data_IF_801503033424
#
_entry.id   IF_801503033424
#
_cell.length_a   1.000
_cell.length_b   1.000
_cell.length_c   1.000
_cell.angle_alpha   90.00
_cell.angle_beta   90.00
_cell.angle_gamma   90.00
#
_symmetry.space_group_name_H-M   'P 1'
#
loop_
_entity.id
_entity.type
_entity.pdbx_description
1 polymer ?
#
# COMPACT_ATOMS: atom_id res chain seq x y z
N UNK A 1 6.90 -7.70 14.71
CA UNK A 1 8.08 -7.88 14.16
C UNK A 1 8.61 -9.30 13.95
N UNK A 2 8.80 -10.49 14.99
CA UNK A 2 8.38 -11.65 14.55
C UNK A 2 8.08 -11.87 13.49
N UNK A 3 7.15 -11.71 12.78
CA UNK A 3 6.66 -12.43 11.44
C UNK A 3 7.55 -11.64 10.72
N UNK A 4 7.56 -10.61 10.60
CA UNK A 4 8.74 -9.73 9.12
C UNK A 4 10.53 -10.63 9.32
N UNK A 5 10.65 -11.30 10.63
CA UNK A 5 11.96 -11.71 10.34
C UNK A 5 11.65 -12.78 10.17
N UNK A 6 10.79 -13.38 10.29
CA UNK A 6 10.56 -15.11 9.32
C UNK A 6 10.33 -14.79 7.75
N UNK A 7 9.51 -13.88 7.62
CA UNK A 7 9.64 -13.35 6.27
C UNK A 7 11.00 -13.28 5.98
N UNK A 8 11.68 -12.41 6.26
CA UNK A 8 13.11 -12.06 5.94
C UNK A 8 14.31 -13.39 5.74
N UNK A 9 13.77 -14.13 6.26
CA UNK A 9 14.37 -15.40 6.41
C UNK A 9 13.51 -16.45 5.21
N UNK A 10 12.35 -16.61 5.04
CA UNK A 10 11.45 -17.48 4.09
C UNK A 10 12.03 -16.86 2.62
N UNK A 11 12.12 -15.54 2.41
CA UNK A 11 12.76 -15.09 1.19
C UNK A 11 13.54 -14.83 0.74
N UNK A 12 14.93 -15.86 1.53
CA UNK A 12 15.59 -15.81 1.33
C UNK A 12 16.27 -17.15 0.50
N UNK A 13 17.07 -16.25 -0.67
CA UNK A 13 17.13 -17.11 -2.30
C UNK A 13 16.15 -17.57 -2.61
N UNK A 14 14.95 -16.59 -2.70
CA UNK A 14 13.70 -17.07 -3.72
C UNK A 14 13.71 -16.57 -4.94
N UNK A 15 13.38 -16.92 -5.85
CA UNK A 15 13.19 -16.33 -7.13
C UNK A 15 11.70 -15.35 -6.66
N UNK A 16 11.97 -13.92 -7.04
CA UNK A 16 11.52 -12.55 -6.91
C UNK A 16 10.21 -12.81 -7.59
N UNK A 17 10.52 -13.57 -9.03
CA UNK A 17 9.14 -13.62 -9.96
C UNK A 17 8.29 -14.26 -9.53
N UNK A 18 9.05 -15.77 -9.46
CA UNK A 18 7.83 -16.52 -8.79
C UNK A 18 7.15 -16.27 -7.35
N UNK A 19 7.52 -15.49 -6.64
CA UNK A 19 6.91 -15.14 -5.33
C UNK A 19 5.92 -13.91 -5.75
N UNK A 20 6.22 -13.01 -6.86
CA UNK A 20 5.07 -12.03 -7.55
C UNK A 20 3.89 -13.32 -7.95
N UNK A 21 4.03 -13.80 -8.89
CA UNK A 21 3.49 -14.58 -9.87
C UNK A 21 2.76 -15.51 -8.93
N UNK A 22 2.67 -16.14 -7.46
CA UNK A 22 2.30 -17.03 -6.67
C UNK A 22 1.46 -15.57 -5.54
N UNK A 23 1.57 -15.15 -5.08
CA UNK A 23 1.17 -13.87 -4.39
C UNK A 23 -0.36 -13.39 -5.16
N UNK A 24 0.31 -13.32 -6.79
CA UNK A 24 -0.83 -12.65 -7.16
C UNK A 24 -2.31 -14.03 -7.65
N UNK A 25 -1.27 -15.25 -8.07
CA UNK A 25 -2.87 -16.03 -8.00
C UNK A 25 -3.37 -16.22 -7.17
N UNK A 26 -2.72 -16.54 -5.81
CA UNK A 26 -3.47 -16.37 -4.75
C UNK A 26 -4.52 -15.57 -3.94
N UNK A 27 -4.23 -14.05 -4.22
CA UNK A 27 -4.90 -13.24 -4.20
C UNK A 27 -5.83 -13.13 -5.02
N UNK A 28 -5.65 -13.23 -5.98
CA UNK A 28 -6.66 -13.44 -7.14
C UNK A 28 -7.92 -14.57 -7.01
N UNK A 29 -7.70 -16.24 -6.75
CA UNK A 29 -8.11 -16.99 -6.25
C UNK A 29 -9.35 -16.34 -5.08
N UNK A 30 -8.01 -16.27 -4.48
CA UNK A 30 -9.51 -16.11 -2.84
C UNK A 30 -10.21 -15.05 -3.50
N UNK A 31 -9.83 -13.69 -3.90
CA UNK A 31 -11.01 -12.99 -4.00
C UNK A 31 -12.22 -13.17 -4.90
N UNK A 32 -11.79 -14.17 -6.18
CA UNK A 32 -12.98 -14.47 -7.00
C UNK A 32 -13.60 -15.64 -6.25
N UNK A 33 -13.17 -16.41 -5.48
CA UNK A 33 -14.07 -17.28 -4.17
C UNK A 33 -15.06 -16.29 -3.38
N UNK A 34 -14.81 -15.43 -2.83
CA UNK A 34 -14.99 -14.71 -2.06
C UNK A 34 -16.43 -13.99 -2.26
N UNK A 35 -16.00 -13.22 -3.74
CA UNK A 35 -16.90 -12.73 -4.75
C UNK A 35 -18.03 -13.44 -5.32
N UNK A 36 -17.48 -14.90 -5.52
CA UNK A 36 -18.50 -16.09 -6.06
C UNK A 36 -19.73 -16.48 -4.80
N UNK A 37 -18.90 -16.63 -3.97
CA UNK A 37 -19.11 -17.11 -2.84
C UNK A 37 -20.78 -16.25 -2.55
N UNK A 38 -20.27 -14.80 -1.79
CA UNK A 38 -21.08 -13.59 -1.62
C UNK A 38 -22.12 -13.95 -2.43
N UNK A 39 -22.02 -13.78 -3.77
CA UNK A 39 -23.19 -13.75 -5.10
C UNK A 39 -23.84 -14.82 -4.58
N UNK A 40 -23.16 -16.16 -4.71
CA UNK A 40 -24.42 -17.23 -4.68
C UNK A 40 -25.19 -17.66 -3.20
N UNK A 41 -24.47 -17.26 -2.15
CA UNK A 41 -25.05 -17.40 -0.90
C UNK A 41 -25.81 -15.96 -0.23
N UNK A 42 -25.56 -14.84 -0.93
CA UNK A 42 -26.26 -13.85 -0.93
C UNK A 42 -25.74 -12.76 0.46
N UNK A 43 -24.73 -13.41 1.33
CA UNK A 43 -24.38 -13.35 2.36
C UNK A 43 -22.86 -12.25 2.14
N UNK A 44 -22.88 -11.23 2.81
CA UNK A 44 -21.97 -10.10 2.83
C UNK A 44 -22.14 -9.48 1.71
N UNK A 45 -22.95 -9.38 1.05
CA UNK A 45 -23.10 -8.94 -0.83
C UNK A 45 -23.37 -7.14 -0.19
N UNK A 46 -24.16 -7.08 0.60
CA UNK A 46 -24.05 -5.24 0.72
C UNK A 46 -24.31 -5.30 2.23
N UNK A 47 -23.44 -3.70 2.50
CA UNK A 47 -23.75 -3.17 3.82
C UNK A 47 -24.02 -1.99 3.70
N UNK A 48 -25.30 -1.83 4.73
CA UNK A 48 -26.19 -0.74 5.11
C UNK A 48 -25.61 0.11 6.53
N UNK A 49 -24.80 0.95 6.10
CA UNK A 49 -24.11 1.55 7.67
C UNK A 49 -24.71 2.80 7.82
N UNK A 50 -23.74 3.84 8.70
CA UNK A 50 -23.97 5.38 8.70
C UNK A 50 -22.82 5.81 7.49
N UNK A 51 -23.04 6.40 6.67
CA UNK A 51 -21.65 6.76 5.74
C UNK A 51 -21.96 8.08 5.62
N UNK A 52 -20.55 8.54 6.50
CA UNK A 52 -19.28 9.94 6.47
C UNK A 52 -19.80 10.42 7.93
N UNK A 53 -19.51 11.94 8.76
CA UNK A 53 -20.26 12.06 9.24
C UNK A 53 -21.64 12.63 9.15
N UNK A 54 -22.30 12.53 7.84
CA UNK A 54 -23.61 13.14 8.04
C UNK A 54 -24.65 12.38 8.13
N UNK A 55 -24.27 10.96 8.75
CA UNK A 55 -25.34 9.96 8.76
C UNK A 55 -26.24 9.48 8.06
N UNK A 56 -26.05 9.56 6.74
CA UNK A 56 -26.63 9.24 6.11
C UNK A 56 -26.68 7.37 5.27
N UNK A 57 -27.41 6.92 5.84
CA UNK A 57 -27.60 5.29 5.57
C UNK A 57 -27.39 5.02 3.91
N UNK A 58 -26.52 4.19 3.33
CA UNK A 58 -26.05 4.22 2.18
C UNK A 58 -25.74 2.88 2.03
N UNK A 59 -26.58 2.37 1.27
CA UNK A 59 -26.29 0.27 1.13
C UNK A 59 -25.00 0.49 0.16
N UNK A 60 -23.92 0.11 0.31
CA UNK A 60 -22.75 -0.42 -0.50
C UNK A 60 -22.62 -1.36 -0.45
N UNK A 61 -22.25 -1.76 -1.88
CA UNK A 61 -21.25 -3.16 -2.16
C UNK A 61 -20.26 -3.32 -1.32
N UNK A 62 -20.03 -4.73 -0.77
CA UNK A 62 -19.02 -5.63 0.02
C UNK A 62 -18.70 -6.93 -0.82
N UNK A 63 -19.56 -7.43 -1.44
CA UNK A 63 -19.54 -8.65 -2.43
C UNK A 63 -18.51 -9.39 -0.95
N UNK A 64 -18.57 -9.88 0.37
CA UNK A 64 -18.09 -10.83 0.96
C UNK A 64 -17.02 -10.00 1.92
N UNK A 65 -17.01 -8.99 1.30
CA UNK A 65 -15.79 -8.84 2.44
C UNK A 65 -16.56 -7.78 3.55
N UNK A 66 -15.94 -7.52 4.79
CA UNK A 66 -16.85 -6.85 6.02
C UNK A 66 -16.99 -5.28 5.69
N UNK A 67 -15.78 -4.96 4.70
CA UNK A 67 -16.44 -3.21 4.32
C UNK A 67 -16.05 -3.22 3.14
N UNK A 68 -16.67 -1.92 2.54
CA UNK A 68 -16.39 -1.68 0.66
C UNK A 68 -14.82 -1.43 1.23
N UNK A 69 -14.50 -0.58 2.11
CA UNK A 69 -12.76 -0.45 1.63
C UNK A 69 -12.16 -1.37 1.81
N UNK A 70 -12.19 -2.59 2.39
CA UNK A 70 -11.66 -4.04 2.29
C UNK A 70 -11.86 -4.53 0.99
N UNK A 71 -12.91 -4.64 0.61
CA UNK A 71 -12.93 -5.04 -1.10
C UNK A 71 -12.13 -4.69 -1.70
N UNK A 72 -11.93 -2.83 -2.05
CA UNK A 72 -11.33 -2.00 -2.65
C UNK A 72 -9.77 -2.50 -2.43
N UNK A 73 -9.38 -3.06 -1.14
CA UNK A 73 -8.28 -3.10 -0.89
C UNK A 73 -7.71 -4.49 -1.18
N UNK A 74 -8.32 -5.46 -1.23
CA UNK A 74 -8.06 -6.91 -1.61
C UNK A 74 -8.16 -6.12 -3.61
N UNK A 75 -9.30 -5.68 -4.02
CA UNK A 75 -8.56 -5.50 -5.63
C UNK A 75 -7.28 -4.70 -5.58
N UNK A 76 -7.03 -3.74 -4.82
CA UNK A 76 -5.15 -3.26 -4.92
C UNK A 76 -4.08 -4.49 -4.94
N UNK A 77 -3.91 -4.53 -4.06
CA UNK A 77 -3.54 -5.81 -3.76
C UNK A 77 -3.11 -7.22 -5.15
N UNK A 78 -4.07 -7.20 -5.36
CA UNK A 78 -4.15 -8.06 -7.02
C UNK A 78 -3.53 -6.98 -8.06
N UNK A 79 -4.25 -6.18 -7.81
CA UNK A 79 -3.06 -4.82 -8.97
C UNK A 79 -2.00 -4.69 -9.01
N UNK A 80 -1.37 -4.46 -7.66
CA UNK A 80 0.01 -4.03 -7.43
C UNK A 80 0.83 -5.40 -7.64
N UNK A 81 0.13 -6.42 -7.20
CA UNK A 81 1.11 -7.81 -7.23
C UNK A 81 0.90 -8.16 -9.03
N UNK A 82 -0.25 -7.86 -9.54
CA UNK A 82 -0.13 -8.20 -10.90
C UNK A 82 0.95 -7.27 -12.04
N UNK A 83 0.94 -5.68 -11.58
CA UNK A 83 1.74 -4.95 -12.40
C UNK A 83 3.16 -5.49 -11.86
N UNK A 84 3.68 -5.94 -10.82
CA UNK A 84 5.12 -6.54 -11.02
C UNK A 84 5.22 -8.12 -11.62
N UNK A 85 4.17 -8.66 -11.68
CA UNK A 85 4.19 -9.88 -12.23
C UNK A 85 4.70 -10.63 -13.66
N UNK A 86 5.18 -11.44 -13.86
CA UNK A 86 5.39 -11.97 -15.37
C UNK A 86 4.23 -12.00 -16.50
N UNK A 87 3.20 -12.00 -15.84
CA UNK A 87 2.07 -12.15 -16.05
C UNK A 87 1.68 -10.78 -17.20
N UNK A 88 2.61 -9.85 -16.22
CA UNK A 88 1.88 -8.14 -17.29
C UNK A 88 3.04 -7.87 -18.06
N UNK A 89 4.05 -8.47 -18.60
CA UNK A 89 5.21 -8.41 -18.91
C UNK A 89 4.77 -8.04 -20.82
N UNK A 90 3.63 -8.57 -21.55
CA UNK A 90 3.19 -8.59 -22.51
C UNK A 90 1.90 -7.74 -22.39
N UNK A 91 1.37 -6.73 -23.77
CA UNK A 91 0.66 -5.83 -23.85
C UNK A 91 0.35 -5.32 -22.65
N UNK A 92 1.18 -4.58 -21.80
CA UNK A 92 1.00 -3.81 -19.91
C UNK A 92 0.25 -3.17 -20.70
N UNK A 93 0.50 -1.53 -21.24
CA UNK A 93 -0.62 -0.82 -21.18
C UNK A 93 -1.94 -1.19 -21.32
N UNK A 94 -2.76 -2.38 -22.49
CA UNK A 94 -3.71 -2.95 -22.28
C UNK A 94 -4.47 -3.63 -20.94
N UNK A 95 -3.08 -4.18 -20.68
CA UNK A 95 -3.65 -4.85 -19.18
C UNK A 95 -3.76 -3.71 -18.30
N UNK A 96 -3.71 -2.30 -18.06
CA UNK A 96 -3.61 -1.62 -17.14
C UNK A 96 -5.24 -0.83 -17.38
N UNK A 97 -5.21 -0.25 -18.73
CA UNK A 97 -6.88 -0.10 -19.36
C UNK A 97 -7.72 -0.95 -18.66
N UNK A 98 -7.55 -2.19 -19.11
CA UNK A 98 -8.57 -3.43 -18.52
C UNK A 98 -8.80 -3.31 -17.23
N UNK A 99 -7.81 -3.33 -15.73
CA UNK A 99 -7.63 -3.08 -14.76
C UNK A 99 -8.17 -1.62 -14.32
N UNK A 100 -8.13 -0.59 -15.31
CA UNK A 100 -8.67 0.75 -14.53
C UNK A 100 -10.16 0.71 -14.53
N UNK A 101 -10.45 -0.22 -15.90
CA UNK A 101 -12.02 -0.56 -15.58
C UNK A 101 -12.44 -1.10 -14.89
N UNK A 102 -11.67 -2.28 -14.79
CA UNK A 102 -12.45 -2.69 -13.36
C UNK A 102 -12.97 -2.13 -12.01
N UNK A 103 -11.71 -1.03 -11.65
CA UNK A 103 -11.06 -0.42 -10.78
C UNK A 103 -12.70 0.23 -10.75
N UNK A 104 -13.07 0.97 -12.00
CA UNK A 104 -14.12 2.34 -11.97
C UNK A 104 -15.40 1.33 -11.81
N UNK A 105 -15.67 -0.06 -12.05
CA UNK A 105 -16.78 -0.73 -11.64
C UNK A 105 -17.21 -1.27 -10.73
N UNK A 106 -15.89 -1.19 -9.34
CA UNK A 106 -15.86 -1.76 -8.33
C UNK A 106 -15.65 -0.51 -7.10
N UNK A 107 -15.25 0.76 -7.97
CA UNK A 107 -15.77 1.60 -6.82
C UNK A 107 -17.46 1.85 -7.65
N UNK A 108 -17.74 1.98 -8.51
CA UNK A 108 -19.37 2.04 -8.56
C UNK A 108 -19.90 1.72 -7.53
N UNK A 109 -19.60 0.28 -7.51
CA UNK A 109 -20.24 -0.23 -6.55
C UNK A 109 -20.09 -0.34 -5.01
N UNK A 110 -18.86 -0.38 -4.63
CA UNK A 110 -18.35 0.30 -3.14
C UNK A 110 -18.17 1.59 -2.95
N UNK A 111 -18.37 2.45 -3.33
CA UNK A 111 -18.19 3.73 -3.47
C UNK A 111 -16.57 4.06 -2.62
N UNK A 112 -15.87 3.05 -2.94
CA UNK A 112 -14.53 3.49 -1.73
C UNK A 112 -13.01 4.22 -2.40
N UNK A 113 -13.26 5.26 -2.16
CA UNK A 113 -12.68 6.50 -2.71
C UNK A 113 -10.63 6.02 -2.48
N UNK A 114 -10.68 5.58 -1.57
CA UNK A 114 -9.27 5.59 -0.84
C UNK A 114 -8.57 4.48 -1.99
N UNK A 115 -9.11 3.39 -2.13
CA UNK A 115 -8.11 1.99 -3.01
C UNK A 115 -8.77 2.47 -4.50
N UNK A 116 -9.16 2.91 -4.84
CA UNK A 116 -9.71 3.39 -6.10
C UNK A 116 -8.91 4.43 -6.30
N UNK A 117 -8.80 5.68 -5.69
CA UNK A 117 -7.66 6.71 -6.28
C UNK A 117 -6.26 6.21 -5.86
N UNK A 118 -5.76 5.24 -5.10
CA UNK A 118 -4.43 4.79 -5.46
C UNK A 118 -4.49 3.29 -6.29
N UNK A 119 -5.05 2.91 -6.26
CA UNK A 119 -5.11 1.84 -7.63
C UNK A 119 -5.08 2.96 -8.97
N UNK A 120 -5.74 4.18 -9.37
CA UNK A 120 -5.66 4.58 -10.31
C UNK A 120 -4.15 5.15 -10.59
N UNK A 121 -3.33 6.09 -9.19
CA UNK A 121 -2.25 6.68 -9.27
C UNK A 121 -1.18 5.00 -9.64
N UNK A 122 -1.04 4.14 -9.29
CA UNK A 122 -0.56 2.46 -9.65
C UNK A 122 -0.11 2.30 -11.15
N UNK A 123 -1.52 2.42 -11.63
CA UNK A 123 -2.17 2.26 -12.99
C UNK A 123 -0.98 3.49 -13.80
N UNK A 124 -1.70 4.67 -13.92
CA UNK A 124 -1.71 6.10 -14.33
C UNK A 124 0.48 6.07 -14.33
N UNK A 125 0.97 5.98 -12.83
CA UNK A 125 2.47 6.17 -12.68
C UNK A 125 3.13 5.09 -13.95
N UNK A 126 2.72 3.88 -13.83
CA UNK A 126 3.32 2.82 -14.16
C UNK A 126 2.98 2.83 -15.87
N UNK A 127 1.72 3.27 -16.55
CA UNK A 127 1.81 3.55 -17.40
C UNK A 127 2.63 4.16 -18.01
N UNK A 128 3.16 5.10 -18.03
CA UNK A 128 3.57 6.41 -18.05
C UNK A 128 5.54 6.84 -17.62
N UNK A 129 5.55 5.46 -17.21
CA UNK A 129 6.90 5.33 -16.15
C UNK A 129 8.35 5.47 -17.22
N UNK A 130 7.93 5.20 -18.35
CA UNK A 130 9.06 4.92 -19.55
C UNK A 130 9.72 6.85 -19.80
N UNK A 131 8.61 7.53 -19.57
CA UNK A 131 8.63 8.88 -20.29
C UNK A 131 8.88 9.71 -18.82
N UNK A 132 8.29 9.32 -17.76
CA UNK A 132 8.83 9.96 -16.38
C UNK A 132 10.50 9.54 -16.50
N UNK A 133 10.71 8.62 -16.26
CA UNK A 133 12.53 8.05 -16.18
C UNK A 133 13.01 8.91 -17.14
N UNK A 134 13.01 8.84 -17.99
CA UNK A 134 13.49 9.69 -19.55
C UNK A 134 13.53 11.21 -19.36
N UNK A 135 11.86 12.49 -18.73
CA UNK A 135 12.33 13.48 -18.40
C UNK A 135 13.08 13.51 -17.10
N UNK A 136 12.87 13.09 -16.19
CA UNK A 136 13.37 13.00 -14.65
C UNK A 136 15.02 13.11 -14.52
N UNK A 137 15.39 12.22 -15.05
CA UNK A 137 16.03 10.78 -15.39
C UNK A 137 16.09 10.22 -13.89
N UNK A 138 16.76 8.66 -14.10
CA UNK A 138 16.86 7.90 -12.86
C UNK A 138 16.58 8.07 -11.57
N UNK A 139 18.34 8.62 -11.57
CA UNK A 139 18.69 9.44 -9.66
C UNK A 139 17.60 10.32 -9.35
N UNK A 140 17.30 11.33 -10.26
CA UNK A 140 16.20 12.65 -9.64
C UNK A 140 14.76 11.48 -9.54
N UNK A 141 14.18 10.53 -9.95
CA UNK A 141 13.14 9.94 -9.30
C UNK A 141 13.44 9.16 -8.67
N UNK A 142 14.72 8.46 -8.16
CA UNK A 142 14.92 8.09 -6.71
C UNK A 142 15.07 8.67 -5.97
N UNK A 143 15.47 9.84 -5.52
CA UNK A 143 15.35 10.94 -4.84
C UNK A 143 14.41 11.48 -4.70
N UNK A 144 13.30 11.60 -5.76
CA UNK A 144 11.76 12.06 -5.55
C UNK A 144 11.15 11.13 -4.89
N UNK A 145 11.31 9.54 -5.08
CA UNK A 145 10.64 8.88 -4.17
C UNK A 145 11.05 8.11 -2.82
N UNK A 146 12.07 8.15 -2.81
CA UNK A 146 12.46 8.21 -1.53
C UNK A 146 12.04 9.18 -0.41
N UNK A 147 12.13 10.56 -1.09
CA UNK A 147 11.59 11.77 -0.18
C UNK A 147 10.40 11.85 0.17
N UNK A 148 9.72 11.28 -0.78
CA UNK A 148 8.21 10.76 -0.70
C UNK A 148 7.73 10.02 -0.24
N UNK A 149 8.18 8.87 0.75
CA UNK A 149 8.21 7.52 1.37
C UNK A 149 8.34 8.85 2.99
N UNK A 150 9.77 9.25 3.18
CA UNK A 150 9.67 10.65 4.29
C UNK A 150 8.77 11.11 4.26
N UNK A 151 8.28 11.99 3.43
CA UNK A 151 7.32 12.90 3.58
C UNK A 151 5.81 12.34 4.15
N UNK A 152 5.50 11.10 3.07
CA UNK A 152 4.34 10.73 3.77
C UNK A 152 4.39 10.39 5.42
N UNK A 153 5.08 9.74 5.74
CA UNK A 153 5.71 9.13 7.20
C UNK A 153 5.42 10.64 8.07
N UNK A 154 6.18 11.40 7.83
CA UNK A 154 6.31 12.47 8.73
C UNK A 154 5.30 13.49 8.63
N UNK A 155 4.42 13.66 7.49
CA UNK A 155 3.11 14.01 7.23
C UNK A 155 2.27 13.59 7.69
N UNK A 156 2.03 11.87 8.28
CA UNK A 156 1.36 11.84 8.84
C UNK A 156 1.23 11.35 10.26
N UNK A 157 2.11 11.20 10.84
CA UNK A 157 2.88 11.92 12.15
C UNK A 157 2.07 13.40 12.57
N UNK A 158 2.70 14.43 11.77
CA UNK A 158 2.24 16.05 12.10
C UNK A 158 1.47 15.82 11.98
N UNK A 159 0.36 15.17 10.87
CA UNK A 159 -1.33 15.77 10.67
C UNK A 159 -2.21 14.56 11.77
N UNK A 160 -1.13 13.66 12.68
CA UNK A 160 -2.28 13.09 13.96
C UNK A 160 -2.01 13.70 15.21
N UNK A 161 -0.79 14.16 15.53
CA UNK A 161 -0.47 15.25 16.57
C UNK A 161 -1.06 16.61 16.72
N UNK A 162 -1.30 17.05 15.24
CA UNK A 162 -1.67 18.80 15.49
C UNK A 162 -2.80 18.99 15.03
N UNK A 163 -4.01 17.16 14.76
CA UNK A 163 -5.05 17.84 13.77
C UNK A 163 -6.46 18.25 14.58
N UNK A 164 -5.93 18.73 15.83
CA UNK A 164 -7.24 19.99 16.61
C UNK A 164 -6.42 21.11 16.68
N UNK A 165 -5.36 21.85 16.10
CA UNK A 165 -4.48 22.95 16.48
C UNK A 165 -4.48 23.47 14.69
N UNK A 166 -5.06 22.79 13.52
CA UNK A 166 -4.63 22.95 12.02
C UNK A 166 -5.86 23.39 11.72
N UNK A 167 -6.92 23.75 11.08
CA UNK A 167 -8.16 23.90 10.52
C UNK A 167 -7.82 23.25 9.25
N UNK A 168 -7.09 23.20 8.67
CA UNK A 168 -6.11 22.77 7.58
C UNK A 168 -6.56 21.19 7.68
N UNK A 169 -5.70 20.65 8.23
CA UNK A 169 -5.78 19.25 8.68
C UNK A 169 -7.63 18.54 9.22
N UNK A 170 -8.77 19.79 9.71
CA UNK A 170 -9.75 19.23 10.15
C UNK A 170 -10.11 19.19 8.54
N UNK A 171 -10.14 20.17 7.45
CA UNK A 171 -10.97 19.92 6.06
C UNK A 171 -10.47 18.42 5.49
N UNK A 172 -8.91 18.54 5.52
CA UNK A 172 -8.51 17.29 5.01
C UNK A 172 -8.29 16.04 5.35
N UNK A 173 -8.75 16.01 6.91
CA UNK A 173 -9.49 14.66 7.34
C UNK A 173 -11.14 14.55 7.22
N UNK A 174 -11.95 15.48 6.69
CA UNK A 174 -13.07 15.09 6.00
C UNK A 174 -12.74 14.68 4.66
N UNK A 175 -11.64 14.93 3.70
CA UNK A 175 -11.86 14.00 2.58
C UNK A 175 -11.26 12.66 3.34
N UNK A 176 -10.50 12.62 4.24
CA UNK A 176 -9.60 10.98 4.51
C UNK A 176 -10.71 10.51 5.31
N UNK A 177 -12.11 10.99 5.57
CA UNK A 177 -13.07 10.01 6.43
C UNK A 177 -12.28 9.77 7.77
N UNK A 178 -11.95 10.89 8.50
CA UNK A 178 -11.46 10.93 9.95
C UNK A 178 -10.47 9.81 10.35
N UNK A 179 -10.07 9.25 9.32
CA UNK A 179 -8.63 8.46 9.94
C UNK A 179 -7.52 9.65 10.68
N UNK A 180 -7.28 10.82 10.46
CA UNK A 180 -6.46 11.50 11.24
C UNK A 180 -6.97 11.92 12.40
N UNK A 181 -8.39 12.04 12.61
CA UNK A 181 -9.06 12.40 14.01
C UNK A 181 -8.87 10.94 14.76
N UNK A 182 -9.35 9.72 14.39
CA UNK A 182 -9.10 8.84 14.96
C UNK A 182 -7.36 8.19 15.52
N UNK A 183 -6.95 8.16 14.73
CA UNK A 183 -5.27 8.14 14.87
C UNK A 183 -4.96 9.07 16.01
N UNK A 184 -5.42 10.60 16.17
CA UNK A 184 -5.15 11.30 17.18
C UNK A 184 -5.93 10.90 18.29
N UNK A 185 -6.98 10.36 18.63
CA UNK A 185 -7.54 9.90 19.87
C UNK A 185 -6.55 8.79 20.25
N UNK A 186 -5.74 7.79 19.90
CA UNK A 186 -5.09 6.77 19.89
C UNK A 186 -3.98 7.50 20.62
N UNK A 187 -3.15 8.49 19.70
CA UNK A 187 -1.99 9.34 19.98
C UNK A 187 -1.90 10.08 21.72
N UNK A 188 -3.18 10.82 21.84
CA UNK A 188 -3.75 11.30 22.94
C UNK A 188 -4.02 10.53 24.49
N UNK A 189 -3.92 8.99 24.28
CA UNK A 189 -3.89 7.64 25.33
C UNK A 189 -2.95 7.35 25.22
N UNK A 190 -2.07 6.63 24.34
CA UNK A 190 -0.80 5.91 24.54
C UNK A 190 0.60 6.82 24.09
N UNK A 191 0.70 7.35 24.88
CA UNK A 191 2.62 7.92 24.52
C UNK A 191 3.23 6.43 23.88
N UNK A 192 4.15 7.42 23.16
CA UNK A 192 4.87 6.50 22.10
C UNK A 192 6.24 5.94 23.12
N UNK A 193 6.68 5.18 23.16
CA UNK A 193 7.37 3.85 23.58
C UNK A 193 8.55 3.84 22.48
N UNK A 194 9.81 3.27 23.61
CA UNK A 194 10.44 3.00 22.45
C UNK A 194 10.41 1.50 21.91
N UNK A 195 9.73 0.59 22.24
CA UNK A 195 9.71 -1.06 22.50
C UNK A 195 8.03 -1.25 21.98
N UNK A 196 7.11 0.03 21.77
CA UNK A 196 5.84 -0.38 21.48
C UNK A 196 4.83 -0.34 22.58
N UNK A 197 3.70 -0.21 22.69
CA UNK A 197 2.70 0.59 23.82
C UNK A 197 1.30 -1.34 23.60
N UNK A 198 0.87 -1.82 23.82
CA UNK A 198 -0.08 -2.49 23.67
C UNK A 198 -1.42 -1.83 23.90
N UNK A 199 -1.85 -1.80 22.10
CA UNK A 199 -3.13 -0.90 22.09
C UNK A 199 -4.49 -1.59 22.03
N UNK A 200 -4.49 -2.87 22.12
CA UNK A 200 -5.56 -3.76 22.26
C UNK A 200 -6.88 -3.53 22.85
N UNK A 201 -6.49 -2.33 24.12
CA UNK A 201 -7.95 -1.96 25.18
C UNK A 201 -8.54 -1.30 24.46
N UNK A 202 -8.33 -0.08 23.46
CA UNK A 202 -8.92 0.87 22.85
C UNK A 202 -9.45 0.53 21.31
N UNK A 203 -8.44 -0.84 20.86
CA UNK A 203 -9.01 -1.08 19.20
C UNK A 203 -10.53 -2.10 19.68
N UNK A 204 -10.50 -2.18 20.91
CA UNK A 204 -12.06 -3.17 21.03
C UNK A 204 -12.99 -1.77 20.72
N UNK A 205 -13.03 -1.15 20.98
CA UNK A 205 -13.76 -0.08 21.19
C UNK A 205 -13.83 1.50 19.59
N UNK A 206 -12.58 1.51 19.00
CA UNK A 206 -12.22 2.49 18.26
C UNK A 206 -11.44 1.54 16.87
N UNK A 207 -11.56 1.68 15.80
CA UNK A 207 -11.09 1.45 14.80
C UNK A 207 -9.86 2.27 14.48
N UNK A 208 -7.97 1.62 14.88
CA UNK A 208 -6.65 2.24 14.19
C UNK A 208 -6.67 2.33 12.78
N UNK A 209 -7.60 2.67 12.18
CA UNK A 209 -7.23 2.65 10.34
C UNK A 209 -5.94 3.42 9.89
N UNK A 210 -4.65 3.26 10.47
CA UNK A 210 -3.68 4.16 10.10
C UNK A 210 -2.45 3.55 10.47
N UNK A 211 -2.14 2.84 9.58
CA UNK A 211 -0.86 1.60 9.64
C UNK A 211 0.42 2.66 9.69
N UNK A 212 0.46 3.41 9.51
CA UNK A 212 1.96 4.44 10.15
C UNK A 212 2.25 4.81 11.53
N UNK A 213 0.61 5.14 11.73
CA UNK A 213 0.80 5.45 13.42
C UNK A 213 0.56 3.88 13.82
N UNK A 214 -0.54 3.14 13.57
CA UNK A 214 -0.53 1.60 14.50
C UNK A 214 1.26 1.17 14.53
N UNK A 215 1.59 1.08 13.76
CA UNK A 215 2.86 0.21 13.79
C UNK A 215 4.04 1.53 14.68
N UNK A 216 3.82 2.33 14.71
CA UNK A 216 4.51 3.47 15.85
C UNK A 216 4.28 3.05 17.28
N UNK A 217 2.74 3.14 17.04
CA UNK A 217 2.12 3.08 18.87
C UNK A 217 2.46 1.23 19.30
N UNK A 218 2.18 0.59 18.39
CA UNK A 218 2.35 -1.21 18.68
C UNK A 218 3.97 -1.19 18.67
N UNK A 219 4.54 -1.03 18.08
CA UNK A 219 6.01 -1.61 17.87
C UNK A 219 6.87 -0.20 18.73
N UNK A 220 6.99 0.77 18.87
CA UNK A 220 7.81 1.70 19.21
C UNK A 220 8.37 2.20 18.25
N UNK A 221 9.26 3.26 19.07
CA UNK A 221 10.50 3.73 18.21
C UNK A 221 11.19 2.87 17.07
N UNK A 222 11.77 1.67 18.02
CA UNK A 222 12.91 0.88 17.45
C UNK A 222 11.98 -0.04 16.27
N UNK A 223 10.94 -0.52 16.32
CA UNK A 223 10.32 -1.38 15.34
C UNK A 223 10.06 -0.59 14.24
N UNK A 224 9.04 0.66 14.68
CA UNK A 224 9.08 1.96 13.08
C UNK A 224 9.86 1.93 12.19
N UNK A 225 11.24 2.25 12.92
CA UNK A 225 12.62 2.76 12.37
C UNK A 225 12.60 1.42 11.53
N UNK A 226 13.17 0.36 11.59
CA UNK A 226 13.43 -0.64 11.43
C UNK A 226 12.28 -1.02 10.37
N UNK A 227 10.82 -0.66 9.96
CA UNK A 227 10.33 -0.79 9.05
C UNK A 227 10.72 -0.01 7.65
N UNK A 228 10.78 1.55 8.25
CA UNK A 228 10.56 2.91 7.49
C UNK A 228 12.62 1.91 6.94
N UNK A 229 13.28 2.12 7.53
CA UNK A 229 14.78 1.48 7.19
C UNK A 229 14.71 0.35 5.76
N UNK A 230 13.80 -0.34 6.13
CA UNK A 230 13.34 -1.50 4.91
C UNK A 230 12.86 -1.23 3.79
N UNK A 231 11.92 -0.26 3.92
CA UNK A 231 11.55 0.54 3.00
C UNK A 231 11.98 1.73 2.08
N UNK A 232 13.58 2.51 2.58
CA UNK A 232 14.65 3.51 1.99
C UNK A 232 15.23 2.54 1.58
N UNK A 233 15.58 1.28 2.41
CA UNK A 233 16.28 0.65 1.56
C UNK A 233 16.28 -0.45 0.28
N UNK A 234 15.22 -0.88 0.22
CA UNK A 234 14.52 -1.52 -0.63
C UNK A 234 14.16 -0.51 -1.85
N UNK A 235 14.00 0.72 -1.81
CA UNK A 235 13.55 1.57 -3.00
C UNK A 235 14.79 1.63 -3.49
N UNK A 236 16.13 2.27 -2.64
CA UNK A 236 17.89 2.19 -3.16
C UNK A 236 17.46 1.17 -4.39
N UNK A 237 17.75 -0.51 -3.53
CA UNK A 237 18.21 -1.67 -4.20
C UNK A 237 16.92 -1.55 -5.16
N UNK A 238 16.07 -1.09 -5.44
CA UNK A 238 15.04 -1.18 -6.90
C UNK A 238 15.23 -0.34 -8.08
N UNK A 239 16.13 0.77 -7.48
CA UNK A 239 16.61 2.14 -8.02
C UNK A 239 18.07 1.54 -9.14
N UNK A 240 18.70 0.56 -8.05
CA UNK A 240 19.95 -0.20 -8.25
C UNK A 240 19.35 -1.30 -9.61
N UNK A 241 18.42 -1.59 -9.34
CA UNK A 241 18.21 -2.60 -10.29
C UNK A 241 16.98 -2.50 -11.53
N UNK A 242 16.67 -0.99 -11.46
CA UNK A 242 15.86 -0.24 -12.84
C UNK A 242 14.41 -0.97 -12.52
N UNK A 243 14.35 -1.19 -11.40
CA UNK A 243 12.61 -1.75 -11.08
C UNK A 243 11.78 -0.24 -10.80
N UNK A 244 11.68 0.60 -11.30
CA UNK A 244 10.77 1.80 -11.13
C UNK A 244 9.42 1.70 -10.82
N UNK A 245 8.53 0.32 -12.21
CA UNK A 245 7.43 -0.25 -11.25
C UNK A 245 7.17 -0.45 -10.22
N UNK A 246 7.83 -1.19 -9.66
CA UNK A 246 7.95 -1.31 -8.36
C UNK A 246 8.28 -0.35 -7.10
N UNK A 247 8.98 0.72 -7.23
CA UNK A 247 9.22 1.65 -6.61
C UNK A 247 8.20 2.60 -7.00
N UNK A 248 7.22 2.47 -7.71
CA UNK A 248 5.93 3.52 -7.76
C UNK A 248 4.54 2.81 -6.70
N UNK A 249 5.05 1.13 -6.93
CA UNK A 249 4.16 0.18 -5.89
C UNK A 249 4.13 0.42 -4.51
N UNK A 250 5.00 0.75 -4.22
CA UNK A 250 6.19 0.85 -2.95
C UNK A 250 5.49 2.49 -2.02
N UNK A 251 5.52 3.65 -2.75
CA UNK A 251 5.15 4.71 -2.68
C UNK A 251 3.75 4.34 -2.62
N UNK A 252 2.63 4.39 -3.44
CA UNK A 252 1.63 3.50 -3.49
C UNK A 252 0.57 3.34 -2.25
N UNK A 253 1.48 1.93 -1.76
CA UNK A 253 1.37 1.31 -0.91
C UNK A 253 1.94 1.93 0.50
N UNK A 254 2.73 2.91 0.51
CA UNK A 254 2.84 3.67 2.09
C UNK A 254 1.69 4.82 1.70
N UNK A 255 1.56 5.30 0.66
CA UNK A 255 0.12 6.21 0.71
C UNK A 255 -0.78 5.80 1.46
N UNK A 256 -1.59 4.72 0.76
CA UNK A 256 -2.64 3.71 1.17
C UNK A 256 -2.44 3.39 2.82
N UNK A 257 -1.33 3.08 2.85
CA UNK A 257 -0.66 3.03 4.78
C UNK A 257 -1.01 4.37 5.56
N UNK A 258 -1.69 5.53 5.25
CA UNK A 258 -1.76 6.44 6.14
C UNK A 258 -3.44 6.05 6.02
N UNK A 259 -4.26 5.91 5.15
CA UNK A 259 -5.68 5.49 5.54
C UNK A 259 -6.02 3.75 5.41
N UNK A 260 -5.16 3.37 5.66
CA UNK A 260 -5.41 1.52 6.15
C UNK A 260 -4.21 1.39 6.74
N UNK A 261 -4.90 0.13 7.44
CA UNK A 261 -3.78 -0.78 8.61
C UNK A 261 -3.06 -1.35 8.30
N UNK A 262 -2.14 -1.17 6.81
CA UNK A 262 -1.47 -2.12 5.93
C UNK A 262 0.14 -2.09 5.86
N UNK A 263 0.83 -0.69 7.07
CA UNK A 263 2.00 -0.48 6.68
C UNK A 263 3.22 -1.50 6.39
N UNK A 264 2.83 -2.21 8.03
CA UNK A 264 4.18 -3.32 8.47
C UNK A 264 3.69 -4.88 7.78
N UNK A 265 2.28 -5.16 7.23
CA UNK A 265 1.83 -5.93 6.73
C UNK A 265 2.05 -6.96 5.63
N UNK A 266 3.23 -8.01 5.52
CA UNK A 266 3.64 -8.23 4.54
C UNK A 266 2.82 -8.81 3.69
N UNK A 267 1.80 -10.05 4.20
CA UNK A 267 0.57 -10.35 3.53
C UNK A 267 -0.37 -9.64 2.89
N UNK A 268 -0.41 -8.21 3.67
CA UNK A 268 -1.66 -7.38 2.55
C UNK A 268 -1.08 -6.56 2.01
N UNK A 269 0.69 -5.87 2.08
CA UNK A 269 1.29 -5.13 1.72
C UNK A 269 2.38 -5.30 0.49
N UNK A 270 1.78 -5.54 -0.67
CA UNK A 270 3.56 -5.87 -1.36
C UNK A 270 4.60 -5.06 -1.37
N UNK A 271 4.39 -4.18 -1.16
CA UNK A 271 5.53 -2.85 -1.16
C UNK A 271 6.55 -3.23 -0.21
N UNK A 272 6.29 -3.49 0.82
CA UNK A 272 6.78 -3.88 2.07
C UNK A 272 7.43 -5.19 1.76
N UNK A 273 6.62 -6.23 1.16
CA UNK A 273 7.39 -7.34 0.86
C UNK A 273 8.30 -7.72 0.05
N UNK A 274 8.47 -6.34 -0.73
CA UNK A 274 9.27 -5.87 -2.61
C UNK A 274 10.42 -5.55 -1.61
N UNK A 275 10.13 -4.50 -0.71
CA UNK A 275 11.34 -4.32 0.19
C UNK A 275 12.00 -5.43 0.97
N UNK A 276 11.33 -5.51 1.70
CA UNK A 276 12.00 -7.17 2.39
C UNK A 276 12.78 -8.21 1.53
N UNK A 277 12.19 -8.23 0.74
CA UNK A 277 12.84 -9.49 -0.78
C UNK A 277 14.33 -8.56 -0.95
N UNK A 278 14.21 -7.07 -1.33
CA UNK A 278 15.55 -6.52 -2.05
C UNK A 278 16.51 -6.13 -0.99
N UNK A 279 15.78 -6.23 0.63
CA UNK A 279 17.01 -6.21 1.32
C UNK A 279 17.63 -7.53 1.88
N UNK A 280 16.96 -8.51 1.67
CA UNK A 280 17.40 -9.89 1.71
C UNK A 280 18.58 -10.44 0.83
N UNK A 281 17.77 -10.35 -0.18
CA UNK A 281 18.48 -11.34 -1.71
C UNK A 281 19.48 -9.83 -2.37
N UNK A 282 20.57 -9.90 -1.97
CA UNK A 282 21.39 -9.28 -3.20
C UNK A 282 21.83 -10.45 -4.54
N UNK A 283 20.91 -9.48 -5.89
CA UNK A 283 21.73 -9.93 -7.25
C UNK A 283 22.63 -8.89 -7.22
N UNK A 284 23.98 -9.94 -7.53
CA UNK A 284 25.13 -9.15 -8.22
C UNK A 284 24.34 -8.40 -9.62
N UNK A 285 24.70 -7.07 -9.69
CA UNK A 285 24.32 -5.60 -9.91
C UNK A 285 25.68 -6.58 -10.96
N UNK A 286 25.18 -6.94 -12.28
CA UNK A 286 25.88 -7.35 -13.13
C UNK A 286 25.22 -5.92 -14.17
N UNK A 287 26.52 -5.35 -14.04
CA UNK A 287 26.79 -4.05 -15.11
C UNK A 287 26.40 -3.64 -16.59
N UNK A 288 25.62 -4.95 -17.09
CA UNK A 288 25.50 -4.96 -18.26
C UNK A 288 25.41 -4.50 -19.00
N UNK A 289 23.35 -3.54 -18.70
CA UNK A 289 22.78 -3.15 -19.71
C UNK A 289 22.43 -1.70 -19.37
N UNK A 290 23.09 -0.85 -18.88
CA UNK A 290 23.27 0.53 -18.85
C UNK A 290 24.73 0.83 -19.42
N UNK A 291 26.11 0.47 -19.35
CA UNK A 291 26.63 0.50 -19.96
C UNK A 291 26.87 0.43 -21.65
N UNK A 292 25.83 -0.05 -21.83
CA UNK A 292 25.70 -1.02 -23.53
C UNK A 292 24.80 0.27 -23.84
N UNK A 293 23.53 0.92 -23.02
CA UNK A 293 22.78 2.04 -23.96
C UNK A 293 23.10 3.68 -23.54
N UNK A 294 24.18 3.43 -23.06
CA UNK A 294 24.83 4.68 -23.13
C UNK A 294 25.93 5.20 -24.14
N UNK A 295 26.60 3.91 -24.31
CA UNK A 295 27.79 4.06 -25.46
C UNK A 295 27.39 3.84 -26.47
N UNK A 296 26.11 3.59 -27.07
CA UNK A 296 26.02 3.18 -28.05
C UNK A 296 25.03 4.19 -28.95
N UNK A 297 25.51 5.80 -28.39
CA UNK A 297 24.69 6.64 -29.54
C UNK A 297 25.72 7.69 -29.13
#
# INVERSE_FOLDING_TARGET
>A
MLLMVIFCFGLWNTDKQKLLDIFFIVTSVSFICIVIYSICSGEGLTLSAAYREENVFISRYTLGYSHPNSLQGAYLRIVASFVLSRFCKTERKKKYILLEVLNIILFGLSNSRAGFVVISIILLLSFFYDIIIKIFKAKFFYILMSSLVIVVVCFTIYATYNYYNNPILIIINKIITGRFQHANVFTSRYAVSLLGTNISELSLHLTLDCGIISTLLSYGIIGFSIVLFIYLFGVRKMWQNCDYVNMIVVLSCVIYSAIESIYMNPFVNIGILTCMYNCVNRKSVIKREYDILLKGK
#
